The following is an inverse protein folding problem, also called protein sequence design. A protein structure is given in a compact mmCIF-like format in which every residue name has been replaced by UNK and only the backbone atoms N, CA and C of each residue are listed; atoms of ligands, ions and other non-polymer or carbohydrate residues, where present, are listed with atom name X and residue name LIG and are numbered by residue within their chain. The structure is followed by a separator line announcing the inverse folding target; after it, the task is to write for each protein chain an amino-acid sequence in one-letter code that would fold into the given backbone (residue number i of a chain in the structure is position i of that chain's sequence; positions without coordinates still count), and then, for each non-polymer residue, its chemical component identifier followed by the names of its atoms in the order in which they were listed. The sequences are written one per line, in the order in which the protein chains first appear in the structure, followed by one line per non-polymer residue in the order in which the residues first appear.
data_IF_274141669709
#
_entry.id   IF_274141669709
#
_cell.length_a   1.000
_cell.length_b   1.000
_cell.length_c   1.000
_cell.angle_alpha   90.00
_cell.angle_beta   90.00
_cell.angle_gamma   90.00
#
_symmetry.space_group_name_H-M   'P 1'
#
loop_
_entity.id
_entity.type
_entity.pdbx_description
1 polymer ?
#
# COMPACT_ATOMS: atom_id res chain seq x y z
N UNK A 1 1.36 -11.11 -3.43
CA UNK A 1 1.19 -11.50 -2.21
C UNK A 1 2.35 -12.29 -1.46
N UNK A 2 2.72 -11.85 -0.29
CA UNK A 2 1.83 -11.14 1.23
C UNK A 2 1.78 -9.31 0.97
N UNK A 3 0.66 -8.74 1.70
CA UNK A 3 1.16 -7.59 1.86
C UNK A 3 1.25 -6.94 3.21
N UNK A 4 1.75 -6.24 3.90
CA UNK A 4 1.63 -6.25 5.53
C UNK A 4 1.56 -4.56 5.52
N UNK A 5 0.52 -3.81 6.09
CA UNK A 5 0.07 -3.04 6.98
C UNK A 5 -0.35 -1.52 6.20
N UNK A 6 -1.62 -1.18 6.88
CA UNK A 6 -1.98 -0.33 6.31
C UNK A 6 -2.02 1.18 7.12
N UNK A 7 -0.93 2.02 6.41
CA UNK A 7 -0.48 3.23 6.73
C UNK A 7 -1.73 4.30 6.16
N UNK A 8 -2.65 5.16 6.81
CA UNK A 8 -3.36 6.20 6.16
C UNK A 8 -2.04 7.34 6.16
N UNK A 9 -1.23 7.51 5.32
CA UNK A 9 -0.65 8.54 4.59
C UNK A 9 -1.29 9.96 4.40
N UNK A 10 -1.17 10.68 4.99
CA UNK A 10 -1.18 12.31 4.63
C UNK A 10 -0.22 12.48 3.44
N UNK A 11 -0.58 12.63 2.56
CA UNK A 11 0.45 13.51 1.16
C UNK A 11 1.70 13.14 1.35
N UNK A 12 1.88 11.63 0.71
CA UNK A 12 3.38 11.40 0.46
C UNK A 12 3.81 11.29 -1.12
N UNK A 13 4.90 10.90 -1.29
CA UNK A 13 5.40 10.99 -2.46
C UNK A 13 4.91 10.05 -3.40
N UNK A 14 4.27 9.38 -2.70
CA UNK A 14 3.47 7.62 -3.67
C UNK A 14 2.18 8.19 -4.03
N UNK A 15 1.56 9.33 -2.96
CA UNK A 15 -0.38 10.00 -3.04
C UNK A 15 -0.71 10.02 -1.89
N UNK A 16 -1.95 10.06 -2.33
CA UNK A 16 -2.94 9.72 -1.19
C UNK A 16 -4.02 8.84 -1.33
N UNK A 17 -3.54 6.78 -1.06
CA UNK A 17 -3.92 6.26 -0.76
C UNK A 17 -3.60 5.28 0.33
N UNK A 18 -4.00 4.06 0.09
CA UNK A 18 -3.62 3.14 1.24
C UNK A 18 -2.29 1.98 1.08
N UNK A 19 -1.37 2.10 1.84
CA UNK A 19 -0.24 1.79 1.71
C UNK A 19 -0.01 0.83 2.35
N UNK A 20 0.71 -0.28 1.06
CA UNK A 20 1.03 -2.19 1.96
C UNK A 20 2.26 -2.44 1.59
N UNK A 21 3.14 -2.73 2.39
CA UNK A 21 4.67 -3.10 2.28
C UNK A 21 4.82 -4.54 2.13
N UNK A 22 5.57 -4.97 1.08
CA UNK A 22 5.74 -6.53 0.79
C UNK A 22 6.72 -6.84 1.89
N UNK A 23 7.49 -6.87 2.41
CA UNK A 23 8.55 -7.26 3.54
C UNK A 23 7.48 -6.65 5.04
N UNK A 24 7.82 -7.59 5.93
CA UNK A 24 7.46 -7.61 7.29
C UNK A 24 7.95 -6.31 8.06
N UNK A 25 9.10 -6.22 7.74
CA UNK A 25 10.10 -6.00 8.54
C UNK A 25 9.83 -4.11 8.56
N UNK A 26 9.05 -3.96 7.39
CA UNK A 26 8.95 -2.25 7.24
C UNK A 26 7.97 -1.83 7.51
N UNK A 27 6.95 -2.66 7.79
CA UNK A 27 5.35 -2.78 8.33
C UNK A 27 5.69 -2.26 9.71
N UNK A 28 6.78 -2.88 10.14
CA UNK A 28 6.70 -3.47 11.62
C UNK A 28 8.04 -2.16 12.36
N UNK A 29 8.07 -1.17 11.73
CA UNK A 29 8.77 0.35 12.19
C UNK A 29 8.14 0.72 12.46
N UNK A 30 6.76 1.35 11.82
CA UNK A 30 5.39 2.10 11.93
C UNK A 30 4.83 1.54 12.94
N UNK A 31 4.35 0.59 12.84
CA UNK A 31 3.41 -0.35 13.23
C UNK A 31 2.65 0.03 14.64
N UNK A 32 1.29 0.18 14.46
CA UNK A 32 0.73 0.84 15.92
C UNK A 32 0.90 0.03 17.06
N UNK A 33 1.03 0.89 17.60
CA UNK A 33 0.90 0.62 19.04
C UNK A 33 0.21 0.27 20.04
N UNK A 34 -0.37 -0.45 20.93
CA UNK A 34 -1.99 -0.74 21.32
C UNK A 34 -1.41 0.48 23.02
N UNK A 35 -2.64 0.92 23.44
CA UNK A 35 -2.15 1.31 25.05
C UNK A 35 -1.75 0.40 25.72
N UNK A 36 -1.07 0.77 26.65
CA UNK A 36 -0.61 0.06 27.53
C UNK A 36 0.12 -1.08 27.85
N UNK A 37 0.27 -1.90 26.71
CA UNK A 37 1.26 -3.17 26.91
C UNK A 37 2.14 -3.04 25.92
N UNK A 38 2.71 -2.28 25.33
CA UNK A 38 3.83 -2.27 23.98
C UNK A 38 3.49 -3.21 23.00
N UNK A 39 2.42 -3.82 22.83
CA UNK A 39 2.02 -4.92 21.58
C UNK A 39 1.92 -3.60 20.41
N UNK A 40 2.23 -3.97 19.46
CA UNK A 40 2.25 -3.18 18.21
C UNK A 40 1.33 -4.63 17.05
N UNK A 41 0.81 -4.00 15.66
CA UNK A 41 -0.29 -4.73 15.60
C UNK A 41 0.07 -4.23 13.65
N UNK A 42 -0.19 -5.28 12.98
CA UNK A 42 0.23 -5.36 11.87
C UNK A 42 -1.11 -6.40 10.89
N UNK A 43 -1.53 -5.49 9.89
CA UNK A 43 -2.79 -6.41 8.93
C UNK A 43 -1.73 -7.03 7.66
N UNK A 44 -2.51 -7.90 7.81
CA UNK A 44 -1.64 -9.07 6.86
C UNK A 44 -3.04 -8.96 5.46
N UNK A 45 -2.57 -8.58 4.65
CA UNK A 45 -3.86 -8.57 3.62
C UNK A 45 -3.33 -9.34 2.30
N UNK A 46 -4.43 -9.83 1.27
CA UNK A 46 -4.40 -9.92 0.21
C UNK A 46 -4.79 -8.59 -0.41
N UNK A 47 -3.88 -8.41 -1.69
CA UNK A 47 -4.20 -6.83 -2.26
C UNK A 47 -3.87 -6.83 -3.52
N UNK A 48 -5.36 -6.13 -4.44
CA UNK A 48 -4.86 -6.25 -5.56
C UNK A 48 -4.38 -5.52 -6.18
N UNK A 49 -3.25 -6.02 -6.23
CA UNK A 49 -2.26 -4.82 -7.24
C UNK A 49 -2.43 -4.40 -8.58
N UNK A 50 -2.74 -5.59 -9.37
CA UNK A 50 -3.08 -5.47 -10.80
C UNK A 50 -1.61 -5.23 -11.94
N UNK A 51 -2.00 -4.09 -12.70
CA UNK A 51 -1.07 -3.49 -13.53
C UNK A 51 -0.56 -2.48 -12.89
N UNK A 52 0.80 -1.80 -12.07
CA UNK A 52 1.48 -0.94 -11.48
C UNK A 52 2.25 -0.19 -12.45
N UNK A 53 2.51 1.19 -11.48
CA UNK A 53 3.53 2.03 -12.26
C UNK A 53 4.29 2.98 -11.08
N UNK A 54 5.58 3.33 -11.22
CA UNK A 54 5.95 4.05 -10.37
C UNK A 54 5.25 5.57 -9.89
N UNK A 55 4.66 5.68 -9.06
CA UNK A 55 4.06 6.92 -8.35
C UNK A 55 4.34 8.44 -8.74
N UNK A 56 2.86 9.09 -8.62
CA UNK A 56 3.32 10.28 -8.88
C UNK A 56 2.99 11.15 -7.85
N UNK A 57 3.73 12.14 -7.09
CA UNK A 57 3.44 12.58 -6.02
C UNK A 57 2.46 13.61 -6.09
N UNK A 58 1.52 13.28 -4.66
CA UNK A 58 0.14 13.81 -4.44
C UNK A 58 -1.26 13.65 -5.30
N UNK A 59 -1.04 12.41 -6.04
CA UNK A 59 -2.33 11.97 -6.61
C UNK A 59 -2.99 11.53 -5.80
N UNK A 60 -4.64 11.54 -5.96
CA UNK A 60 -5.70 10.44 -5.46
C UNK A 60 -6.22 8.68 -6.50
N UNK A 61 -5.47 9.17 -7.44
CA UNK A 61 -5.67 8.05 -8.16
C UNK A 61 -4.57 7.64 -9.42
N UNK A 62 -4.55 6.53 -9.67
CA UNK A 62 -3.19 5.88 -10.37
C UNK A 62 -2.80 6.81 -11.65
N UNK A 63 -2.01 7.05 -12.02
CA UNK A 63 -1.21 7.41 -13.47
C UNK A 63 -2.79 7.01 -14.39
N UNK A 64 -2.48 7.40 -15.90
CA UNK A 64 -3.17 6.82 -16.92
C UNK A 64 -2.23 6.13 -17.54
N UNK A 65 -2.71 5.19 -18.37
CA UNK A 65 -2.04 3.61 -18.78
C UNK A 65 -1.60 4.55 -20.71
N UNK A 66 -0.27 4.62 -20.98
CA UNK A 66 0.07 5.17 -21.91
C UNK A 66 -0.44 4.78 -23.51
N UNK A 67 -0.95 3.55 -23.23
CA UNK A 67 -1.31 2.83 -24.46
C UNK A 67 -2.56 2.45 -24.68
N UNK A 68 -3.59 3.20 -23.72
CA UNK A 68 -5.23 2.71 -23.69
C UNK A 68 -5.81 3.53 -23.56
N UNK A 69 -5.49 4.73 -24.13
CA UNK A 69 -6.61 5.95 -23.88
C UNK A 69 -6.25 6.59 -22.22
N UNK A 70 -6.96 7.66 -22.26
CA UNK A 70 -7.23 8.87 -21.24
C UNK A 70 -7.67 8.26 -19.96
N UNK A 71 -8.74 7.16 -20.45
CA UNK A 71 -9.63 6.40 -19.03
C UNK A 71 -9.08 5.19 -18.56
N UNK A 72 -7.82 4.90 -18.92
CA UNK A 72 -7.48 3.18 -18.74
C UNK A 72 -6.45 3.99 -17.74
N UNK A 73 -6.07 3.68 -16.27
CA UNK A 73 -5.73 4.14 -15.66
C UNK A 73 -4.95 2.74 -15.29
N UNK A 74 -3.82 2.77 -14.57
CA UNK A 74 -3.44 1.75 -13.48
C UNK A 74 -3.93 1.19 -12.31
N UNK A 75 -3.70 -0.11 -12.10
CA UNK A 75 -4.34 -0.17 -11.28
C UNK A 75 -3.69 -0.41 -9.42
N UNK A 76 -2.82 0.00 -9.39
CA UNK A 76 -1.65 0.38 -8.25
C UNK A 76 -0.01 1.54 -8.84
N UNK A 77 -0.26 2.03 -7.96
CA UNK A 77 1.17 2.45 -7.90
C UNK A 77 2.52 1.94 -6.72
N UNK A 78 4.08 2.34 -7.42
CA UNK A 78 4.68 1.61 -6.36
C UNK A 78 5.98 3.15 -6.29
N UNK A 79 6.55 2.45 -5.34
CA UNK A 79 8.46 3.33 -5.21
C UNK A 79 8.95 2.88 -6.06
N UNK A 80 8.93 1.94 -6.92
CA UNK A 80 10.15 1.64 -7.78
C UNK A 80 9.40 0.42 -8.59
N UNK A 81 9.24 0.51 -9.67
CA UNK A 81 8.37 -0.60 -10.86
C UNK A 81 9.22 -2.16 -11.07
N UNK A 82 10.49 -1.38 -10.98
CA UNK A 82 11.43 -2.90 -11.12
C UNK A 82 11.90 -3.54 -9.75
N UNK A 83 11.58 -2.99 -8.99
CA UNK A 83 12.24 -3.62 -7.58
C UNK A 83 10.96 -3.13 -6.88
N UNK A 84 9.69 -3.33 -6.61
CA UNK A 84 8.82 -2.80 -5.41
C UNK A 84 8.58 -3.47 -4.27
N UNK A 85 8.90 -2.40 -3.43
CA UNK A 85 9.23 -2.85 -1.59
C UNK A 85 7.53 -1.82 -1.63
N UNK A 86 7.02 -0.89 -1.84
CA UNK A 86 5.55 -0.45 -1.29
C UNK A 86 4.51 -0.35 -2.54
N UNK A 87 3.55 -0.50 -2.31
CA UNK A 87 2.17 -0.48 -3.32
C UNK A 87 1.41 0.48 -3.06
N UNK A 88 0.80 1.26 -3.50
CA UNK A 88 -0.24 1.94 -3.10
C UNK A 88 -1.94 1.72 -3.77
N UNK A 89 -2.46 1.54 -3.28
CA UNK A 89 -3.86 1.34 -3.96
C UNK A 89 -4.95 2.60 -3.62
N UNK A 90 -5.74 2.78 -4.07
CA UNK A 90 -6.84 4.06 -4.10
C UNK A 90 -8.09 3.92 -4.48
N UNK A 91 -8.51 2.17 -4.06
CA UNK A 91 -10.24 1.74 -3.94
C UNK A 91 -10.51 0.98 -2.59
N UNK A 92 -11.69 1.16 -1.83
CA UNK A 92 -11.61 0.38 -0.77
C UNK A 92 -11.54 -1.43 -0.94
N UNK A 93 -11.81 -1.31 -2.14
CA UNK A 93 -11.89 -3.01 -2.52
C UNK A 93 -11.19 -3.56 -3.52
N UNK A 94 -9.90 -2.61 -3.09
CA UNK A 94 -8.50 -3.53 -3.59
C UNK A 94 -7.53 -4.19 -2.59
N UNK A 95 -8.28 -4.05 -1.20
CA UNK A 95 -7.01 -4.60 -0.09
C UNK A 95 -8.38 -6.03 0.90
N UNK A 96 -8.09 -6.64 0.82
CA UNK A 96 -9.02 -7.99 1.81
C UNK A 96 -7.89 -8.71 3.22
N UNK A 97 -8.19 -7.77 4.23
CA UNK A 97 -7.67 -8.34 5.33
C UNK A 97 -7.72 -9.99 6.03
N UNK A 98 -6.93 -10.95 5.49
CA UNK A 98 -6.67 -11.79 6.29
C UNK A 98 -6.60 -12.06 7.75
N UNK A 99 -5.48 -11.58 7.93
CA UNK A 99 -4.93 -11.78 9.61
C UNK A 99 -4.92 -10.53 10.18
N UNK A 100 -5.04 -10.34 11.46
CA UNK A 100 -4.23 -9.14 12.47
C UNK A 100 -3.27 -10.16 13.07
N UNK A 101 -1.59 -9.65 12.92
CA UNK A 101 -0.94 -10.20 13.67
C UNK A 101 -0.28 -9.32 15.29
N UNK A 102 -0.40 -9.68 15.92
CA UNK A 102 -0.01 -8.93 17.57
C UNK A 102 1.29 -9.31 17.77
N UNK A 103 2.31 -8.35 17.50
CA UNK A 103 3.81 -8.79 18.41
C UNK A 103 4.51 -7.88 19.33
N UNK A 104 5.91 -8.04 19.99
CA UNK A 104 6.40 -7.12 20.84
C UNK A 104 7.52 -6.61 20.10
#
# INVERSE_FOLDING_TARGET
MAMIYVKSASKTDLGEGVYFTVNASDSCVDAYTLPGNGIKRVHYCAVLTGEFTNATSGKRVPPSKPTAGKNALYDSVTDDSSNPTTFVVFSDTQAYPLFIVNFK
#
